data_IF_980108057925
#
_entry.id   IF_980108057925
#
_cell.length_a   1.000
_cell.length_b   1.000
_cell.length_c   1.000
_cell.angle_alpha   90.00
_cell.angle_beta   90.00
_cell.angle_gamma   90.00
#
_symmetry.space_group_name_H-M   'P 1'
#
loop_
_entity.id
_entity.type
_entity.pdbx_description
1 polymer ?
#
# COMPACT_ATOMS: atom_id res chain seq x y z
N UNK A 1 11.29 -9.48 12.02
CA UNK A 1 11.72 -10.68 11.37
C UNK A 1 10.81 -11.31 10.35
N UNK A 2 11.01 -11.63 9.22
CA UNK A 2 9.68 -12.06 9.06
C UNK A 2 10.41 -13.72 9.16
N UNK A 3 9.11 -14.10 9.92
CA UNK A 3 8.85 -15.56 9.87
C UNK A 3 8.37 -16.46 8.86
N UNK A 4 9.86 -17.39 8.13
CA UNK A 4 9.25 -18.18 7.44
C UNK A 4 8.25 -18.98 7.78
N UNK A 5 7.23 -19.62 7.32
CA UNK A 5 5.63 -20.64 7.56
C UNK A 5 6.79 -21.76 7.82
N UNK A 6 6.40 -22.50 8.58
CA UNK A 6 7.14 -24.28 8.91
C UNK A 6 7.30 -24.70 7.42
N UNK A 7 8.09 -25.16 6.29
CA UNK A 7 7.86 -25.02 5.24
C UNK A 7 7.84 -26.50 5.31
N UNK A 8 7.89 -27.15 6.02
CA UNK A 8 8.26 -28.59 5.91
C UNK A 8 7.44 -29.60 5.72
N UNK A 9 5.83 -29.30 6.12
CA UNK A 9 4.60 -30.04 6.12
C UNK A 9 3.45 -28.65 6.04
N UNK A 10 2.68 -28.86 4.89
CA UNK A 10 1.51 -28.14 4.57
C UNK A 10 0.32 -28.57 5.09
N UNK A 11 0.27 -28.31 6.44
CA UNK A 11 -0.56 -28.72 7.50
C UNK A 11 -1.45 -27.81 7.32
N UNK A 12 -2.89 -28.19 7.10
CA UNK A 12 -3.72 -26.79 6.97
C UNK A 12 -4.39 -26.21 8.05
N UNK A 13 -4.35 -27.16 8.97
CA UNK A 13 -4.33 -26.80 10.72
C UNK A 13 -3.66 -25.49 11.45
N UNK A 14 -2.35 -26.12 11.20
CA UNK A 14 -0.84 -25.27 11.31
C UNK A 14 -0.92 -23.79 10.74
N UNK A 15 -1.33 -23.76 9.40
CA UNK A 15 -1.42 -22.97 8.63
C UNK A 15 -2.32 -21.70 8.53
N UNK A 16 -3.59 -22.18 9.04
CA UNK A 16 -4.69 -21.67 9.84
C UNK A 16 -4.20 -20.64 11.16
N UNK A 17 -3.75 -21.50 12.38
CA UNK A 17 -3.31 -21.35 13.44
C UNK A 17 -2.69 -19.90 13.02
N UNK A 18 -1.79 -19.64 12.25
CA UNK A 18 -0.60 -19.13 12.19
C UNK A 18 -0.84 -17.79 11.38
N UNK A 19 -1.90 -17.92 10.06
CA UNK A 19 -3.16 -16.40 9.95
C UNK A 19 -3.44 -16.18 11.02
N UNK A 20 -4.42 -16.85 11.82
CA UNK A 20 -5.01 -16.58 12.92
C UNK A 20 -4.30 -15.37 14.15
N UNK A 21 -3.10 -15.95 14.31
CA UNK A 21 -1.85 -14.90 15.09
C UNK A 21 -1.47 -13.91 14.54
N UNK A 22 -1.03 -13.90 13.24
CA UNK A 22 -1.38 -12.57 12.72
C UNK A 22 -2.46 -11.63 12.43
N UNK A 23 -3.32 -12.08 12.64
CA UNK A 23 -4.47 -11.14 12.58
C UNK A 23 -4.89 -11.00 13.73
N UNK A 24 -4.47 -11.47 14.57
CA UNK A 24 -4.87 -11.35 16.40
C UNK A 24 -4.58 -9.15 16.70
N UNK A 25 -3.88 -8.67 15.69
CA UNK A 25 -3.72 -7.00 16.16
C UNK A 25 -4.51 -6.65 15.25
N UNK A 26 -5.91 -7.20 14.17
CA UNK A 26 -6.68 -6.49 13.54
C UNK A 26 -7.93 -5.73 14.19
N UNK A 27 -7.91 -6.44 15.51
CA UNK A 27 -8.94 -5.94 16.56
C UNK A 27 -8.68 -4.96 17.44
N UNK A 28 -7.75 -4.82 17.62
CA UNK A 28 -7.02 -3.36 18.03
C UNK A 28 -6.36 -2.42 16.92
N UNK A 29 -6.47 -2.98 15.99
CA UNK A 29 -6.52 -1.74 14.75
C UNK A 29 -7.70 -0.93 14.49
N UNK A 30 -8.17 -1.89 14.39
CA UNK A 30 -9.97 -1.83 13.99
C UNK A 30 -10.14 -0.69 15.32
N UNK A 31 -10.33 -0.86 16.26
CA UNK A 31 -10.68 -0.48 17.67
C UNK A 31 -10.17 1.36 17.45
N UNK A 32 -8.53 1.31 17.57
CA UNK A 32 -7.57 2.43 17.29
C UNK A 32 -8.37 3.21 15.80
N UNK A 33 -8.52 2.69 14.82
CA UNK A 33 -8.96 3.41 13.43
C UNK A 33 -10.53 4.18 13.63
N UNK A 34 -11.15 3.31 14.41
CA UNK A 34 -12.69 3.83 14.84
C UNK A 34 -12.99 4.93 15.38
N UNK A 35 -11.82 4.78 16.92
CA UNK A 35 -11.78 5.65 18.01
C UNK A 35 -10.81 6.82 17.13
N UNK A 36 -10.27 7.20 16.34
CA UNK A 36 -9.60 8.06 15.26
C UNK A 36 -10.86 9.08 14.57
N UNK A 37 -11.60 7.95 13.84
CA UNK A 37 -12.80 8.31 13.15
C UNK A 37 -13.55 9.35 13.58
N UNK A 38 -13.95 8.82 15.27
CA UNK A 38 -15.16 9.32 15.71
C UNK A 38 -14.68 11.00 16.38
N UNK A 39 -13.47 10.98 16.78
CA UNK A 39 -12.81 12.06 17.10
C UNK A 39 -11.82 12.82 16.53
N UNK A 40 -12.56 13.05 15.22
CA UNK A 40 -11.55 13.69 13.95
C UNK A 40 -10.94 15.01 14.18
N UNK A 41 -12.50 15.76 14.62
CA UNK A 41 -12.08 16.97 14.92
C UNK A 41 -10.97 17.33 16.20
N UNK A 42 -11.09 16.38 17.03
CA UNK A 42 -10.13 16.77 18.41
C UNK A 42 -8.16 16.26 17.71
N UNK A 43 -8.51 15.24 16.78
CA UNK A 43 -7.33 14.63 16.49
C UNK A 43 -6.72 16.16 15.46
N UNK A 44 -7.82 16.45 14.43
CA UNK A 44 -7.10 17.61 13.45
C UNK A 44 -7.01 18.36 14.36
N UNK A 45 -7.25 19.46 15.80
CA UNK A 45 -6.89 19.86 16.38
C UNK A 45 -5.28 19.75 17.03
N UNK A 46 -5.34 18.33 17.58
CA UNK A 46 -4.28 18.32 18.17
C UNK A 46 -3.07 18.13 16.97
N UNK A 47 -3.25 17.75 15.65
CA UNK A 47 -2.36 17.82 14.77
C UNK A 47 -2.07 19.59 13.73
N UNK A 48 -3.17 19.85 13.97
CA UNK A 48 -2.81 21.88 14.45
C UNK A 48 -2.24 22.69 14.82
N UNK A 49 -1.91 22.07 16.35
CA UNK A 49 -1.12 22.51 17.60
C UNK A 49 -0.09 22.71 17.10
N UNK A 50 0.11 21.32 16.32
CA UNK A 50 1.92 21.23 16.13
C UNK A 50 2.51 21.95 15.41
N UNK A 51 1.69 22.43 14.12
CA UNK A 51 2.17 23.72 13.31
C UNK A 51 1.52 24.94 13.77
N UNK A 52 0.97 24.98 14.66
CA UNK A 52 0.54 26.68 15.08
C UNK A 52 1.69 27.64 15.48
N UNK A 53 3.13 26.82 15.85
CA UNK A 53 3.99 28.01 15.70
C UNK A 53 4.45 28.56 14.40
N UNK A 54 4.55 27.39 13.25
CA UNK A 54 4.87 27.87 12.04
C UNK A 54 3.69 29.10 11.51
N UNK A 55 2.67 28.85 12.20
CA UNK A 55 1.62 29.56 11.54
C UNK A 55 1.71 31.14 12.01
N UNK A 56 2.60 31.25 13.51
CA UNK A 56 2.69 32.29 14.16
C UNK A 56 3.78 33.64 13.59
N UNK A 57 4.62 32.79 12.54
CA UNK A 57 5.98 33.33 12.10
C UNK A 57 5.01 34.87 10.84
N UNK A 58 4.10 34.39 10.51
CA UNK A 58 2.56 35.41 10.07
C UNK A 58 1.72 35.96 10.56
N UNK A 59 1.61 36.82 10.15
CA UNK A 59 1.85 38.15 9.12
C UNK A 59 3.45 38.57 9.30
N UNK A 60 3.88 38.67 8.35
CA UNK A 60 5.55 38.92 8.07
C UNK A 60 5.59 39.86 7.12
N UNK A 61 6.05 41.29 7.04
CA UNK A 61 6.30 42.56 6.16
C UNK A 61 7.94 41.98 6.09
N UNK A 62 8.21 42.42 5.44
CA UNK A 62 9.81 41.73 4.48
C UNK A 62 9.74 43.07 3.42
N UNK A 63 10.97 43.54 3.03
CA UNK A 63 11.66 43.76 2.07
C UNK A 63 10.72 43.97 0.61
N UNK A 64 10.49 42.76 0.80
CA UNK A 64 9.97 42.13 -0.92
C UNK A 64 8.70 41.75 -0.96
N UNK A 65 7.83 42.22 0.13
CA UNK A 65 6.50 42.11 0.62
C UNK A 65 5.58 41.54 1.38
N UNK A 66 4.59 41.79 1.49
CA UNK A 66 3.93 41.18 2.90
C UNK A 66 3.32 39.75 2.94
N UNK A 67 4.05 38.82 3.92
CA UNK A 67 3.66 37.65 3.75
C UNK A 67 2.40 36.91 5.03
N UNK A 68 1.35 36.19 4.46
CA UNK A 68 0.45 35.89 5.21
C UNK A 68 0.54 34.06 5.17
N UNK A 69 -0.15 33.65 5.79
CA UNK A 69 -0.69 32.23 6.05
C UNK A 69 -2.37 32.39 5.20
N UNK A 70 -2.89 31.49 4.29
CA UNK A 70 -3.90 31.25 4.14
C UNK A 70 -4.50 29.45 4.09
N UNK A 71 -5.44 29.67 4.70
CA UNK A 71 -6.22 28.04 4.88
C UNK A 71 -7.45 27.89 4.03
N UNK A 72 -7.48 26.51 3.49
CA UNK A 72 -8.42 26.40 2.39
C UNK A 72 -8.81 25.17 2.58
N UNK A 73 -9.71 24.95 2.81
CA UNK A 73 -10.86 23.65 2.75
C UNK A 73 -10.99 22.81 1.71
N UNK A 74 -9.83 21.81 1.25
CA UNK A 74 -10.38 21.35 0.10
C UNK A 74 -11.44 20.24 0.07
N UNK A 75 -12.23 20.05 -1.31
CA UNK A 75 -13.31 18.87 -1.69
C UNK A 75 -12.78 18.88 -2.52
N UNK A 76 -11.42 18.20 -3.08
CA UNK A 76 -11.35 17.75 -4.19
C UNK A 76 -11.04 16.38 -4.09
N UNK A 77 -10.99 15.69 -5.67
CA UNK A 77 -11.27 14.07 -5.19
C UNK A 77 -9.35 13.62 -4.54
N UNK A 78 -8.44 14.67 -4.68
CA UNK A 78 -7.24 14.28 -4.54
C UNK A 78 -6.92 14.97 -2.83
N UNK A 79 -7.60 15.52 -2.44
CA UNK A 79 -7.22 16.27 -1.51
C UNK A 79 -9.08 16.56 -0.29
N UNK A 80 -9.26 15.60 0.08
CA UNK A 80 -10.54 15.69 0.50
C UNK A 80 -10.96 15.88 1.63
N UNK A 81 -11.71 16.83 2.35
CA UNK A 81 -11.47 17.31 3.93
C UNK A 81 -10.34 17.85 4.23
N UNK A 82 -9.26 17.46 3.89
CA UNK A 82 -8.08 18.38 4.21
C UNK A 82 -7.95 20.02 4.23
N UNK A 83 -7.11 20.31 5.45
CA UNK A 83 -6.86 21.96 5.26
C UNK A 83 -5.59 22.12 4.57
N UNK A 84 -5.46 22.50 3.12
CA UNK A 84 -4.36 23.34 2.33
C UNK A 84 -3.96 24.84 3.28
N UNK A 85 -2.46 24.54 3.79
CA UNK A 85 -1.99 26.18 4.05
C UNK A 85 -1.10 26.34 2.94
N UNK A 86 -1.05 27.59 3.13
CA UNK A 86 -0.37 28.20 1.92
C UNK A 86 0.12 29.50 2.56
N UNK A 87 1.59 29.99 1.86
CA UNK A 87 2.31 31.18 2.58
C UNK A 87 1.76 31.86 0.94
N UNK A 88 1.34 33.29 1.29
CA UNK A 88 0.64 34.22 0.03
C UNK A 88 1.33 35.27 0.46
N UNK A 89 2.03 35.99 -0.61
CA UNK A 89 2.40 37.31 -0.95
C UNK A 89 1.21 37.90 -1.91
N UNK A 90 1.50 39.44 -2.37
CA UNK A 90 0.71 39.92 -2.83
C UNK A 90 0.59 39.39 -4.73
N UNK A 91 1.74 38.36 -5.27
CA UNK A 91 2.25 38.63 -6.58
C UNK A 91 2.39 36.65 -6.20
N UNK A 92 2.51 36.54 -5.40
CA UNK A 92 2.68 34.58 -5.29
C UNK A 92 1.41 33.87 -3.83
N UNK A 93 1.58 32.61 -4.53
CA UNK A 93 0.93 31.80 -3.75
C UNK A 93 1.60 30.39 -3.97
N UNK A 94 2.43 30.29 -2.31
CA UNK A 94 3.10 28.54 -2.06
C UNK A 94 2.24 27.41 -1.23
N UNK A 95 2.07 26.35 -1.77
CA UNK A 95 0.81 25.58 -1.12
C UNK A 95 2.03 24.97 -0.87
N UNK A 96 2.11 24.82 0.84
CA UNK A 96 2.88 24.15 1.53
C UNK A 96 3.18 22.12 1.33
N UNK A 97 2.27 21.89 1.13
CA UNK A 97 1.54 20.77 1.17
C UNK A 97 2.41 20.02 -0.64
N UNK A 98 2.70 20.87 -1.49
CA UNK A 98 3.31 20.72 -2.91
C UNK A 98 4.67 20.56 -2.86
N UNK A 99 5.17 21.53 -1.46
CA UNK A 99 6.77 21.42 -2.15
C UNK A 99 7.99 20.47 -1.07
N UNK A 100 7.06 20.05 -0.17
CA UNK A 100 7.53 18.91 0.50
C UNK A 100 8.43 19.21 1.77
N UNK A 101 9.18 18.22 2.83
CA UNK A 101 10.12 18.46 3.67
C UNK A 101 10.80 19.82 3.24
N UNK A 102 12.00 19.87 2.30
CA UNK A 102 13.26 20.31 2.05
C UNK A 102 12.04 21.86 1.47
N UNK A 103 11.33 21.67 0.27
CA UNK A 103 10.99 23.11 -0.03
C UNK A 103 9.86 23.88 1.46
N UNK A 104 9.18 23.36 1.93
CA UNK A 104 8.95 24.20 3.51
C UNK A 104 9.54 24.89 3.88
N UNK A 105 11.23 23.82 4.21
CA UNK A 105 12.05 24.30 5.11
C UNK A 105 12.85 25.79 4.58
N UNK A 106 13.29 25.35 2.90
CA UNK A 106 13.44 26.84 2.07
C UNK A 106 12.18 27.55 2.09
N UNK A 107 11.28 27.76 2.24
CA UNK A 107 10.26 28.79 2.30
C UNK A 107 10.29 29.63 3.51
N UNK A 108 10.40 28.94 4.25
CA UNK A 108 10.55 29.26 5.90
C UNK A 108 11.94 29.68 6.59
N UNK A 109 12.60 29.31 5.34
CA UNK A 109 14.50 29.96 6.33
C UNK A 109 14.40 32.02 5.88
N UNK A 110 13.54 32.50 5.09
CA UNK A 110 13.46 33.65 4.95
C UNK A 110 13.10 34.68 6.44
N UNK A 111 12.18 33.54 6.89
CA UNK A 111 11.03 34.51 8.07
C UNK A 111 11.66 33.68 9.69
N UNK A 112 12.43 32.67 9.90
CA UNK A 112 13.26 32.08 10.87
C UNK A 112 14.65 32.03 11.05
N UNK A 113 15.45 31.30 12.12
CA UNK A 113 16.66 30.40 11.72
C UNK A 113 16.92 28.92 11.05
N UNK A 114 17.72 28.66 10.44
CA UNK A 114 17.54 27.27 9.85
C UNK A 114 17.54 26.32 10.74
N UNK A 115 17.32 26.51 12.25
CA UNK A 115 17.06 25.24 13.27
C UNK A 115 15.63 25.27 13.39
N UNK A 116 15.16 26.29 13.17
CA UNK A 116 13.39 26.85 13.21
C UNK A 116 12.96 26.00 12.03
N UNK A 117 13.07 26.22 11.22
CA UNK A 117 12.74 25.90 9.89
C UNK A 117 12.35 25.12 9.33
N UNK A 118 13.74 24.02 9.66
CA UNK A 118 13.52 22.40 9.86
C UNK A 118 12.58 21.98 10.69
N UNK A 119 12.51 22.71 12.27
CA UNK A 119 11.33 22.24 13.03
C UNK A 119 10.03 21.79 12.47
N UNK A 120 9.98 23.51 11.74
CA UNK A 120 9.31 24.21 11.29
C UNK A 120 8.42 23.08 9.90
N UNK A 121 9.61 22.49 9.62
CA UNK A 121 9.00 21.87 8.21
C UNK A 121 8.60 20.78 8.37
N UNK A 122 9.22 19.51 9.77
CA UNK A 122 8.93 18.05 10.21
C UNK A 122 7.54 18.32 11.13
N UNK A 123 7.36 19.62 11.98
CA UNK A 123 5.72 19.39 12.28
C UNK A 123 4.71 19.42 10.93
N UNK A 124 5.02 20.26 9.82
CA UNK A 124 4.06 20.23 9.00
C UNK A 124 4.05 19.23 7.59
N UNK A 125 5.23 18.36 8.29
CA UNK A 125 5.26 16.80 7.57
C UNK A 125 4.53 16.04 7.99
N UNK A 126 4.29 16.28 9.42
CA UNK A 126 3.42 15.25 10.52
C UNK A 126 1.66 15.53 10.05
N UNK A 127 1.69 17.11 9.98
CA UNK A 127 0.56 17.75 9.79
C UNK A 127 -0.21 17.17 8.41
N UNK A 128 0.62 16.67 7.71
CA UNK A 128 0.59 16.56 5.97
C UNK A 128 0.30 14.97 6.14
N UNK A 129 1.13 14.05 7.04
CA UNK A 129 0.29 12.82 7.45
C UNK A 129 -1.11 12.43 7.62
N UNK A 130 -1.41 13.41 8.68
CA UNK A 130 -3.15 13.49 9.03
C UNK A 130 -4.02 14.06 7.98
N UNK A 131 -3.23 14.92 7.42
CA UNK A 131 -4.08 15.15 6.05
C UNK A 131 -3.93 14.06 5.24
N UNK A 132 -3.54 13.48 4.58
CA UNK A 132 -3.51 12.27 3.91
C UNK A 132 -4.01 11.21 4.69
N UNK A 133 -4.09 10.93 5.93
CA UNK A 133 -5.40 10.16 6.57
C UNK A 133 -6.51 10.90 6.06
N UNK A 134 -6.58 11.60 6.29
CA UNK A 134 -8.10 12.06 6.19
C UNK A 134 -8.61 11.72 4.42
N UNK A 135 -7.89 12.57 3.88
CA UNK A 135 -8.28 12.39 2.30
C UNK A 135 -8.61 10.66 2.10
N UNK A 136 -7.82 9.98 2.31
CA UNK A 136 -7.92 8.14 2.22
C UNK A 136 -9.74 7.83 2.80
N UNK A 137 -10.14 8.78 3.75
CA UNK A 137 -11.65 8.56 3.71
C UNK A 137 -12.45 8.25 2.80
N UNK A 138 -12.40 9.72 1.32
CA UNK A 138 -12.85 9.54 0.75
C UNK A 138 -13.35 8.37 -0.29
N UNK A 139 -11.76 7.17 -0.13
CA UNK A 139 -12.46 5.87 -0.52
C UNK A 139 -13.57 4.52 -0.56
N UNK A 140 -13.77 5.04 0.64
CA UNK A 140 -15.21 4.26 1.45
C UNK A 140 -16.49 5.20 1.20
N UNK A 141 -16.51 6.02 0.14
CA UNK A 141 -17.93 6.45 -0.22
C UNK A 141 -18.44 7.82 0.26
N UNK A 142 -17.82 8.30 1.23
CA UNK A 142 -18.56 9.25 2.65
C UNK A 142 -18.17 10.76 1.61
N UNK A 143 -18.69 11.71 1.78
CA UNK A 143 -19.09 12.64 1.35
C UNK A 143 -19.05 13.73 2.76
N UNK A 144 -17.63 14.88 2.37
CA UNK A 144 -17.99 15.55 3.55
C UNK A 144 -19.50 16.37 3.18
N UNK A 145 -19.76 16.65 4.37
CA UNK A 145 -20.99 17.83 4.88
C UNK A 145 -20.98 19.36 4.08
N UNK A 146 -21.92 19.49 3.49
CA UNK A 146 -21.27 21.29 2.81
C UNK A 146 -21.17 21.98 3.62
N UNK A 147 -20.29 22.52 3.95
CA UNK A 147 -19.43 23.63 4.38
C UNK A 147 -20.35 24.78 4.29
N UNK A 148 -20.67 25.30 5.47
CA UNK A 148 -21.82 26.67 5.45
C UNK A 148 -20.79 28.14 4.77
N UNK A 149 -21.65 29.34 4.15
CA UNK A 149 -20.61 29.95 3.35
C UNK A 149 -20.54 30.97 5.14
N UNK A 150 -19.24 31.98 4.85
CA UNK A 150 -18.80 32.69 5.47
C UNK A 150 -18.21 32.21 6.56
N UNK A 151 -17.28 32.98 7.87
CA UNK A 151 -16.76 32.48 8.94
C UNK A 151 -15.45 32.26 8.95
N UNK A 152 -14.65 32.28 9.83
CA UNK A 152 -13.12 31.63 10.25
C UNK A 152 -13.41 29.98 9.24
N UNK A 153 -11.81 29.99 8.73
CA UNK A 153 -11.70 28.56 7.90
C UNK A 153 -11.48 27.29 9.10
N UNK A 154 -10.68 27.82 10.02
CA UNK A 154 -10.74 26.65 11.14
C UNK A 154 -11.92 25.84 12.00
N UNK A 155 -12.26 26.83 12.78
CA UNK A 155 -13.51 26.52 12.99
C UNK A 155 -15.04 25.39 12.57
N UNK A 156 -14.82 26.06 11.06
CA UNK A 156 -15.57 25.36 9.72
C UNK A 156 -15.14 23.81 9.41
N UNK A 157 -13.64 24.02 9.40
CA UNK A 157 -12.52 22.59 9.63
C UNK A 157 -13.07 21.77 10.32
N UNK A 158 -12.83 22.07 11.75
CA UNK A 158 -13.14 21.04 12.99
C UNK A 158 -14.38 20.59 13.12
N UNK A 159 -15.34 21.70 12.54
CA UNK A 159 -16.95 20.82 12.77
C UNK A 159 -17.21 19.99 11.88
N UNK A 160 -16.36 20.31 10.41
CA UNK A 160 -16.79 19.62 9.43
C UNK A 160 -16.11 18.02 9.33
N UNK A 161 -15.08 17.98 10.09
CA UNK A 161 -14.74 16.82 10.45
C UNK A 161 -14.76 16.11 11.75
N UNK A 162 -15.51 16.93 12.51
CA UNK A 162 -16.76 16.14 13.37
C UNK A 162 -17.85 15.11 13.12
N UNK A 163 -18.79 16.63 11.76
CA UNK A 163 -19.90 15.67 11.22
C UNK A 163 -19.20 14.57 10.22
N UNK A 164 -17.67 14.38 9.63
CA UNK A 164 -17.64 13.67 8.89
C UNK A 164 -17.07 12.06 9.25
N UNK A 165 -16.45 12.40 10.10
CA UNK A 165 -16.02 11.55 11.28
C UNK A 165 -17.29 10.75 11.72
N UNK A 166 -18.53 10.74 12.24
CA UNK A 166 -19.41 10.08 12.49
C UNK A 166 -20.22 9.65 10.94
N UNK A 167 -20.36 9.99 10.57
CA UNK A 167 -20.44 9.52 8.89
C UNK A 167 -19.58 8.59 8.36
N UNK A 168 -18.42 8.48 8.57
CA UNK A 168 -17.44 7.67 8.13
C UNK A 168 -17.44 6.19 8.97
N UNK A 169 -17.41 6.09 10.12
CA UNK A 169 -17.25 5.29 11.58
C UNK A 169 -18.00 4.09 10.99
N UNK A 170 -19.64 4.15 10.67
CA UNK A 170 -20.35 2.98 10.42
C UNK A 170 -19.81 2.23 8.98
N UNK A 171 -19.59 2.95 8.11
CA UNK A 171 -18.94 2.09 6.76
C UNK A 171 -17.49 1.71 7.31
N UNK A 172 -16.52 2.34 7.93
CA UNK A 172 -15.30 2.14 8.48
C UNK A 172 -15.68 0.53 8.97
N UNK A 173 -16.41 0.46 10.00
CA UNK A 173 -17.19 -0.41 11.01
C UNK A 173 -16.72 -1.66 9.73
N UNK A 174 -18.16 -1.36 8.84
CA UNK A 174 -18.49 -2.47 7.57
C UNK A 174 -17.55 -3.14 7.15
N UNK A 175 -16.38 -2.07 6.58
CA UNK A 175 -15.03 -2.32 5.61
C UNK A 175 -14.39 -3.46 6.82
N UNK A 176 -14.29 -3.46 8.06
CA UNK A 176 -13.37 -4.01 8.52
C UNK A 176 -13.88 -5.49 8.78
N UNK A 177 -15.28 -5.62 8.95
CA UNK A 177 -16.71 -6.27 8.52
C UNK A 177 -15.81 -7.61 7.23
N UNK A 178 -15.99 -6.69 6.42
CA UNK A 178 -16.02 -6.83 4.86
C UNK A 178 -14.83 -7.55 4.73
N UNK A 179 -13.64 -7.27 5.64
CA UNK A 179 -12.27 -7.74 5.26
C UNK A 179 -11.68 -8.98 5.91
N UNK A 180 -12.71 -8.76 6.96
CA UNK A 180 -12.38 -10.14 7.49
C UNK A 180 -13.19 -11.68 6.76
N UNK A 181 -13.86 -11.33 6.66
CA UNK A 181 -14.89 -12.01 5.57
C UNK A 181 -14.11 -12.68 4.13
N UNK A 182 -13.87 -11.58 3.66
CA UNK A 182 -13.01 -11.57 2.57
C UNK A 182 -11.85 -12.26 2.45
N UNK A 183 -10.75 -12.54 3.91
CA UNK A 183 -9.70 -12.69 4.04
C UNK A 183 -10.27 -14.05 4.69
N UNK A 184 -11.07 -14.75 4.95
CA UNK A 184 -11.89 -16.27 4.99
C UNK A 184 -11.63 -17.04 4.04
N UNK A 185 -12.70 -16.47 2.93
CA UNK A 185 -12.62 -16.53 1.42
C UNK A 185 -11.35 -17.07 0.70
N UNK A 186 -10.57 -15.77 0.94
CA UNK A 186 -8.99 -15.82 0.44
C UNK A 186 -8.86 -17.46 0.46
N UNK A 187 -8.66 -17.27 2.03
CA UNK A 187 -7.83 -18.39 2.73
C UNK A 187 -8.85 -19.94 2.11
N UNK A 188 -10.00 -19.59 2.32
CA UNK A 188 -10.28 -21.21 1.27
C UNK A 188 -10.19 -21.42 -0.34
N UNK A 189 -10.08 -20.01 -0.41
CA UNK A 189 -9.88 -20.28 -2.14
C UNK A 189 -8.20 -20.74 -2.38
N UNK A 190 -7.10 -20.14 -1.57
CA UNK A 190 -6.12 -20.38 -1.35
C UNK A 190 -5.71 -21.93 -0.96
N UNK A 191 -6.35 -22.59 -0.40
CA UNK A 191 -6.35 -23.78 -0.01
C UNK A 191 -6.71 -24.62 -1.30
N UNK A 192 -8.48 -23.99 -1.94
CA UNK A 192 -8.51 -24.97 -3.07
C UNK A 192 -7.57 -24.94 -3.82
N UNK A 193 -7.07 -23.68 -4.16
CA UNK A 193 -6.09 -24.01 -5.34
C UNK A 193 -5.06 -24.77 -5.03
N UNK A 194 -4.27 -24.63 -3.78
CA UNK A 194 -3.20 -25.18 -3.35
C UNK A 194 -3.40 -26.86 -3.73
N UNK A 195 -4.51 -27.36 -2.86
CA UNK A 195 -4.87 -28.56 -3.29
C UNK A 195 -4.72 -28.97 -4.54
N UNK A 196 -5.65 -28.51 -5.71
CA UNK A 196 -5.59 -28.29 -7.27
C UNK A 196 -4.53 -28.62 -7.53
N UNK A 197 -3.28 -27.79 -7.20
CA UNK A 197 -1.64 -28.31 -7.91
C UNK A 197 -1.20 -29.88 -7.17
N UNK A 198 -1.77 -30.42 -5.90
CA UNK A 198 -1.72 -31.25 -5.46
C UNK A 198 -0.14 -30.97 -4.52
N UNK A 199 0.51 -32.32 -4.90
CA UNK A 199 1.56 -32.30 -3.46
C UNK A 199 2.63 -31.38 -4.21
N UNK A 200 3.60 -30.84 -2.71
CA UNK A 200 4.43 -30.08 -3.27
C UNK A 200 5.84 -30.39 -3.42
N UNK A 201 6.26 -30.21 -4.57
CA UNK A 201 7.38 -30.44 -5.61
C UNK A 201 8.60 -29.34 -6.11
N UNK A 202 9.06 -29.82 -6.75
CA UNK A 202 9.77 -29.01 -8.01
C UNK A 202 9.05 -28.86 -8.76
N UNK A 203 9.07 -27.22 -9.40
CA UNK A 203 8.24 -26.35 -9.64
C UNK A 203 6.36 -26.95 -9.67
N UNK A 204 6.15 -27.14 -8.70
CA UNK A 204 4.66 -26.93 -7.97
C UNK A 204 4.29 -25.23 -7.63
N UNK A 205 3.42 -24.85 -8.29
CA UNK A 205 2.70 -23.45 -8.01
C UNK A 205 1.49 -23.31 -6.49
N UNK A 206 2.22 -22.60 -5.77
CA UNK A 206 1.56 -22.24 -4.66
C UNK A 206 1.33 -20.66 -4.63
N UNK A 207 -0.33 -20.55 -4.08
CA UNK A 207 -0.33 -19.29 -3.32
C UNK A 207 0.13 -18.99 -2.01
N UNK A 208 0.74 -18.26 -1.43
CA UNK A 208 1.24 -18.18 -0.34
C UNK A 208 1.33 -16.42 0.04
N UNK A 209 0.36 -16.34 1.80
CA UNK A 209 0.77 -14.81 1.71
C UNK A 209 2.11 -14.50 2.28
N UNK A 210 2.02 -13.68 2.52
CA UNK A 210 3.53 -12.82 3.25
C UNK A 210 2.88 -12.33 4.78
N UNK A 211 3.94 -13.26 5.79
CA UNK A 211 3.59 -12.50 7.16
C UNK A 211 4.64 -11.79 7.53
N UNK A 212 4.45 -10.35 7.82
CA UNK A 212 5.16 -9.73 8.62
C UNK A 212 4.18 -9.43 10.34
N UNK A 213 5.55 -9.54 11.34
CA UNK A 213 5.17 -9.76 12.35
C UNK A 213 4.64 -8.54 13.15
N UNK A 214 5.24 -6.97 12.08
CA UNK A 214 4.70 -5.67 12.28
C UNK A 214 3.69 -5.04 11.21
N UNK A 215 2.82 -6.10 10.44
CA UNK A 215 1.40 -5.94 10.23
C UNK A 215 0.22 -5.62 10.39
N UNK A 216 -0.28 -4.22 10.74
CA UNK A 216 -1.30 -4.01 11.81
C UNK A 216 -2.46 -4.83 11.04
N UNK A 217 -2.63 -5.28 9.69
CA UNK A 217 -3.74 -5.76 9.44
C UNK A 217 -3.51 -7.59 8.92
N UNK A 218 -2.59 -7.80 9.27
CA UNK A 218 -2.46 -9.24 9.43
C UNK A 218 -1.73 -9.74 7.79
N UNK A 219 -2.00 -10.97 7.89
CA UNK A 219 -1.04 -11.74 6.36
C UNK A 219 -1.50 -10.54 5.24
N UNK A 220 -0.20 -10.31 4.12
CA UNK A 220 -0.30 -9.31 3.28
C UNK A 220 -0.15 -10.20 1.60
N UNK A 221 0.28 -9.34 0.89
CA UNK A 221 0.66 -9.81 -0.52
C UNK A 221 0.47 -11.48 -0.61
N UNK A 222 -0.81 -11.88 -1.21
CA UNK A 222 -1.37 -12.99 -1.61
C UNK A 222 -0.79 -13.13 -2.79
N UNK A 223 0.17 -14.37 -3.33
CA UNK A 223 0.75 -14.28 -4.50
C UNK A 223 0.98 -15.66 -5.01
N UNK A 224 1.21 -16.09 -5.97
CA UNK A 224 1.13 -17.61 -6.79
C UNK A 224 3.07 -17.41 -7.34
N UNK A 225 3.22 -18.33 -6.40
CA UNK A 225 4.95 -18.69 -6.66
C UNK A 225 4.90 -20.20 -7.27
N UNK A 226 6.58 -20.21 -7.66
CA UNK A 226 6.57 -21.84 -8.06
C UNK A 226 7.55 -22.16 -7.14
N UNK A 227 7.67 -23.67 -6.77
CA UNK A 227 8.84 -23.66 -5.72
C UNK A 227 9.93 -24.05 -6.79
N UNK A 228 11.63 -23.81 -6.32
CA UNK A 228 12.37 -23.72 -7.77
C UNK A 228 13.39 -24.44 -6.91
N UNK A 229 13.39 -24.20 -5.18
CA UNK A 229 14.48 -25.78 -5.25
C UNK A 229 13.67 -26.23 -3.88
N UNK A 230 14.07 -28.01 -3.26
CA UNK A 230 13.79 -27.94 -1.82
C UNK A 230 14.64 -28.98 -1.54
N UNK A 231 15.29 -27.93 -0.25
CA UNK A 231 16.37 -28.76 0.25
C UNK A 231 16.16 -30.07 1.29
N UNK A 232 16.66 -30.90 0.25
CA UNK A 232 16.56 -32.91 0.94
C UNK A 232 16.44 -33.26 2.53
N UNK A 233 17.62 -32.71 2.85
CA UNK A 233 17.47 -32.67 4.25
C UNK A 233 16.60 -31.60 5.29
N UNK A 234 16.86 -30.63 5.41
CA UNK A 234 15.82 -29.77 6.22
C UNK A 234 14.42 -29.81 5.21
N UNK A 235 13.56 -29.99 4.23
CA UNK A 235 12.83 -29.84 3.66
C UNK A 235 12.19 -28.63 3.26
N UNK A 236 13.43 -27.48 3.52
CA UNK A 236 12.92 -26.03 3.12
C UNK A 236 12.67 -25.61 1.79
N UNK A 237 11.68 -24.91 1.30
CA UNK A 237 11.53 -24.71 0.37
C UNK A 237 12.01 -23.14 -0.11
N UNK A 238 12.59 -22.90 -1.52
CA UNK A 238 12.67 -21.44 -2.55
C UNK A 238 11.62 -21.77 -3.37
N UNK A 239 10.80 -20.01 -3.17
CA UNK A 239 10.32 -19.93 -4.13
C UNK A 239 10.54 -18.79 -4.89
N UNK A 240 10.07 -18.42 -6.12
CA UNK A 240 10.29 -17.43 -6.71
C UNK A 240 8.39 -16.88 -7.26
N UNK A 241 8.61 -15.76 -7.20
CA UNK A 241 7.44 -14.87 -7.45
C UNK A 241 7.43 -15.31 -9.26
N UNK A 242 5.93 -15.25 -9.41
CA UNK A 242 5.46 -15.43 -10.61
C UNK A 242 6.10 -14.80 -12.14
N UNK A 243 5.72 -13.61 -11.59
CA UNK A 243 6.87 -12.79 -12.54
C UNK A 243 7.79 -12.66 -12.49
N UNK A 244 9.41 -13.16 -11.93
CA UNK A 244 10.37 -13.45 -11.88
C UNK A 244 10.63 -15.08 -12.51
N UNK A 245 9.63 -15.97 -12.38
CA UNK A 245 9.69 -17.15 -12.72
C UNK A 245 9.43 -16.98 -14.27
N UNK A 246 8.42 -16.05 -14.95
CA UNK A 246 8.24 -15.88 -16.07
C UNK A 246 9.74 -14.85 -16.83
N UNK A 247 10.15 -14.37 -16.32
CA UNK A 247 11.23 -13.66 -16.79
C UNK A 247 12.41 -14.60 -16.31
N UNK A 248 12.87 -15.50 -16.08
CA UNK A 248 13.47 -16.89 -15.93
C UNK A 248 13.44 -17.48 -17.40
N UNK A 249 12.30 -18.30 -16.93
CA UNK A 249 11.56 -19.12 -17.99
C UNK A 249 11.62 -17.80 -19.83
N UNK A 250 11.74 -16.79 -19.75
CA UNK A 250 11.86 -15.96 -21.44
C UNK A 250 13.62 -16.03 -21.14
N UNK A 251 14.09 -15.63 -20.41
CA UNK A 251 15.43 -15.61 -20.74
C UNK A 251 16.23 -16.77 -21.10
N UNK A 252 15.34 -17.87 -20.27
CA UNK A 252 16.01 -19.24 -20.27
C UNK A 252 15.70 -19.74 -22.16
N UNK A 253 14.45 -19.50 -22.73
CA UNK A 253 14.17 -19.63 -23.91
C UNK A 253 14.68 -18.86 -25.08
N UNK A 254 15.33 -17.70 -24.63
CA UNK A 254 15.47 -16.26 -25.42
C UNK A 254 17.69 -17.12 -25.50
N UNK A 255 18.39 -17.92 -24.52
CA UNK A 255 19.53 -18.29 -24.10
C UNK A 255 19.63 -19.23 -25.44
N UNK A 256 18.42 -20.52 -25.59
CA UNK A 256 18.41 -21.77 -25.99
C UNK A 256 17.94 -21.42 -27.53
N UNK A 257 17.65 -19.93 -27.96
CA UNK A 257 17.16 -20.07 -29.21
C UNK A 257 18.41 -19.63 -29.65
N UNK A 258 19.11 -18.41 -29.15
CA UNK A 258 20.42 -17.90 -29.54
C UNK A 258 21.69 -19.20 -29.15
N UNK A 259 21.49 -19.91 -29.13
CA UNK A 259 22.75 -21.38 -28.92
C UNK A 259 22.54 -21.85 -30.53
N UNK A 260 21.06 -22.41 -30.68
CA UNK A 260 20.70 -22.95 -31.56
C UNK A 260 21.01 -21.78 -33.12
N UNK A 261 20.87 -20.91 -33.09
CA UNK A 261 21.13 -19.44 -33.89
C UNK A 261 22.83 -19.05 -33.95
N UNK A 262 23.64 -19.47 -32.86
CA UNK A 262 24.84 -19.02 -33.25
C UNK A 262 26.13 -20.04 -33.18
N UNK A 263 25.29 -21.52 -33.12
CA UNK A 263 25.80 -23.06 -32.54
C UNK A 263 26.86 -23.12 -31.60
N UNK A 264 27.22 -21.89 -31.33
CA UNK A 264 27.83 -21.83 -29.78
C UNK A 264 26.98 -21.39 -28.37
N UNK A 265 27.98 -21.86 -27.23
CA UNK A 265 27.16 -20.97 -25.85
C UNK A 265 26.95 -19.37 -25.97
N UNK A 266 25.33 -18.76 -25.83
CA UNK A 266 25.73 -17.57 -26.03
C UNK A 266 25.87 -16.74 -24.48
N UNK A 267 26.63 -15.15 -24.89
CA UNK A 267 27.46 -14.83 -23.61
C UNK A 267 26.10 -14.12 -22.79
N UNK A 268 26.37 -14.04 -21.80
CA UNK A 268 25.23 -13.36 -20.98
C UNK A 268 24.97 -11.64 -21.55
N UNK A 269 26.12 -11.22 -21.51
CA UNK A 269 25.64 -9.91 -22.61
C UNK A 269 24.38 -9.89 -24.22
N UNK A 270 24.67 -11.11 -25.04
CA UNK A 270 24.08 -11.15 -25.99
C UNK A 270 22.93 -11.45 -25.65
N UNK A 271 22.72 -12.75 -24.15
CA UNK A 271 21.45 -12.49 -23.98
C UNK A 271 20.30 -11.32 -22.92
N UNK A 272 21.13 -10.50 -22.52
CA UNK A 272 20.44 -8.83 -22.26
C UNK A 272 20.18 -8.13 -23.89
N UNK A 273 21.26 -8.20 -24.69
CA UNK A 273 20.85 -7.20 -25.89
C UNK A 273 19.48 -7.97 -26.32
N UNK A 274 19.36 -8.98 -26.85
CA UNK A 274 18.34 -10.19 -27.52
C UNK A 274 17.22 -9.41 -26.38
N UNK A 275 16.88 -9.74 -25.03
CA UNK A 275 15.71 -9.61 -24.29
C UNK A 275 15.57 -7.94 -24.41
N UNK A 276 16.34 -7.24 -24.31
CA UNK A 276 16.20 -5.87 -24.66
C UNK A 276 15.62 -5.40 -25.90
N UNK A 277 15.85 -5.77 -27.16
CA UNK A 277 15.50 -5.79 -28.62
C UNK A 277 13.90 -6.53 -28.74
N UNK A 278 13.47 -7.13 -27.48
CA UNK A 278 12.23 -7.66 -27.68
C UNK A 278 11.50 -6.61 -26.58
N UNK A 279 10.03 -5.84 -27.24
CA UNK A 279 9.66 -5.37 -26.61
C UNK A 279 8.78 -5.14 -24.79
N UNK A 280 9.51 -3.88 -24.16
CA UNK A 280 9.62 -4.48 -22.76
C UNK A 280 8.09 -4.22 -22.26
N UNK A 281 7.46 -6.04 -22.71
CA UNK A 281 6.11 -6.32 -21.88
C UNK A 281 6.71 -6.78 -20.44
N UNK A 282 5.77 -5.77 -19.35
CA UNK A 282 6.15 -6.50 -18.26
C UNK A 282 5.21 -7.44 -18.13
N UNK A 283 5.82 -8.39 -16.99
CA UNK A 283 5.27 -9.84 -16.88
C UNK A 283 4.32 -9.74 -15.88
N UNK A 284 3.06 -10.51 -16.24
CA UNK A 284 1.86 -10.41 -15.31
C UNK A 284 1.96 -11.72 -14.05
N UNK A 285 1.28 -11.31 -13.24
CA UNK A 285 1.25 -12.00 -11.43
C UNK A 285 0.53 -13.06 -11.62
N UNK A 286 -0.39 -13.70 -12.81
CA UNK A 286 -0.81 -14.75 -13.48
C UNK A 286 -0.58 -15.86 -14.28
N UNK A 287 -0.48 -16.88 -13.37
CA UNK A 287 -0.33 -18.29 -14.86
C UNK A 287 -0.27 -18.13 -16.19
N UNK A 288 0.46 -18.76 -16.66
CA UNK A 288 0.30 -18.51 -18.31
C UNK A 288 0.60 -20.13 -18.67
N UNK A 289 -0.15 -20.63 -19.91
CA UNK A 289 0.09 -21.56 -20.66
C UNK A 289 1.74 -22.11 -20.61
N UNK A 290 2.37 -21.46 -20.87
CA UNK A 290 4.03 -21.48 -21.01
C UNK A 290 4.40 -21.75 -19.06
N UNK A 291 3.93 -20.97 -18.24
CA UNK A 291 4.06 -21.41 -17.00
C UNK A 291 3.87 -22.94 -16.68
N UNK A 292 2.48 -23.47 -17.32
CA UNK A 292 1.94 -24.60 -17.09
C UNK A 292 2.40 -25.83 -17.25
N UNK A 293 3.27 -25.42 -18.62
CA UNK A 293 3.80 -26.29 -19.61
C UNK A 293 5.41 -26.89 -19.37
N UNK A 294 5.65 -25.16 -18.62
CA UNK A 294 7.31 -25.53 -17.74
C UNK A 294 6.98 -26.28 -16.09
N UNK A 295 6.24 -26.10 -15.49
CA UNK A 295 5.15 -26.89 -14.50
C UNK A 295 5.41 -28.28 -14.67
N UNK A 296 5.16 -28.75 -15.74
CA UNK A 296 4.70 -30.33 -15.67
C UNK A 296 3.18 -30.42 -15.18
N UNK A 297 2.45 -28.92 -15.65
CA UNK A 297 1.11 -28.98 -15.06
C UNK A 297 -0.04 -29.63 -16.77
N UNK A 298 0.18 -29.88 -17.75
CA UNK A 298 -0.22 -30.03 -18.95
C UNK A 298 -1.66 -30.61 -19.11
N UNK A 299 -1.77 -32.00 -18.21
CA UNK A 299 -3.12 -32.67 -18.56
C UNK A 299 -3.82 -31.65 -17.79
N UNK A 300 -3.42 -30.66 -16.23
CA UNK A 300 -4.33 -30.12 -15.49
C UNK A 300 -4.35 -28.71 -16.34
N UNK A 301 -4.60 -28.29 -17.47
CA UNK A 301 -4.44 -26.92 -18.16
C UNK A 301 -5.58 -26.36 -17.44
N UNK A 302 -6.92 -27.07 -17.66
CA UNK A 302 -8.24 -26.38 -17.24
C UNK A 302 -8.34 -25.90 -15.70
N UNK A 303 -8.16 -27.00 -15.19
CA UNK A 303 -8.08 -27.28 -13.77
C UNK A 303 -7.31 -25.68 -13.20
N UNK A 304 -6.32 -26.03 -13.59
CA UNK A 304 -5.36 -24.60 -13.15
C UNK A 304 -6.11 -23.07 -13.13
N UNK A 305 -6.41 -23.54 -15.01
CA UNK A 305 -7.25 -21.73 -15.39
C UNK A 305 -8.39 -21.56 -13.92
N UNK A 306 -9.45 -22.87 -13.91
CA UNK A 306 -10.45 -22.37 -13.15
C UNK A 306 -10.17 -22.11 -11.63
N UNK A 307 -9.38 -22.96 -11.30
CA UNK A 307 -8.45 -22.58 -9.59
C UNK A 307 -8.03 -21.17 -9.37
N UNK A 308 -7.73 -20.61 -11.02
CA UNK A 308 -7.09 -19.03 -10.79
C UNK A 308 -7.82 -18.52 -10.67
N UNK A 309 -8.67 -18.89 -11.52
CA UNK A 309 -10.25 -17.44 -11.76
C UNK A 309 -10.76 -17.21 -10.45
N UNK A 310 -11.25 -18.51 -10.05
CA UNK A 310 -11.83 -18.46 -8.73
C UNK A 310 -11.02 -17.51 -7.33
N UNK A 311 -9.51 -18.10 -7.05
CA UNK A 311 -8.90 -17.27 -6.36
C UNK A 311 -8.54 -15.76 -6.77
N UNK A 312 -8.44 -15.58 -8.28
CA UNK A 312 -8.48 -13.72 -8.07
C UNK A 312 -9.49 -13.19 -8.19
N UNK A 313 -10.39 -13.62 -8.60
CA UNK A 313 -12.36 -12.66 -8.05
C UNK A 313 -12.06 -12.64 -6.49
N UNK A 314 -11.81 -13.18 -5.79
CA UNK A 314 -11.42 -13.06 -4.27
C UNK A 314 -10.47 -11.96 -4.03
N UNK A 315 -9.21 -12.40 -4.41
CA UNK A 315 -7.85 -12.08 -4.21
C UNK A 315 -7.98 -10.29 -4.71
N UNK A 316 -8.71 -10.30 -5.90
CA UNK A 316 -8.63 -8.87 -6.01
C UNK A 316 -9.42 -7.44 -5.31
N UNK A 317 -10.68 -8.34 -4.84
CA UNK A 317 -11.58 -7.28 -3.95
C UNK A 317 -10.85 -7.56 -2.74
N UNK A 318 -10.05 -8.32 -1.93
CA UNK A 318 -9.14 -8.52 -0.95
C UNK A 318 -8.11 -7.50 -1.29
N UNK A 319 -7.60 -6.89 -2.11
CA UNK A 319 -6.28 -6.56 -2.10
C UNK A 319 -6.84 -5.10 -2.49
N UNK A 320 -7.78 -5.17 -2.74
CA UNK A 320 -8.50 -3.16 -2.99
C UNK A 320 -9.06 -2.81 -1.66
N UNK A 321 -9.16 -3.38 -0.62
CA UNK A 321 -10.25 -3.53 0.75
C UNK A 321 -9.06 -3.05 1.33
N UNK A 322 -7.82 -3.79 1.53
CA UNK A 322 -6.73 -3.80 2.07
C UNK A 322 -6.39 -2.81 2.02
N UNK A 323 -5.98 -2.00 0.41
CA UNK A 323 -5.66 -1.12 0.32
C UNK A 323 -5.81 0.49 0.95
N UNK A 324 -7.47 -0.15 0.80
CA UNK A 324 -8.14 1.24 1.34
C UNK A 324 -7.86 1.21 3.09
N UNK A 325 -7.93 0.21 3.84
CA UNK A 325 -7.61 -0.03 5.31
C UNK A 325 -6.10 0.27 5.25
N UNK A 326 -5.30 0.00 4.41
CA UNK A 326 -3.99 0.39 5.57
C UNK A 326 -3.50 2.24 4.91
N UNK A 327 -4.51 2.80 4.15
CA UNK A 327 -4.21 4.22 4.05
C UNK A 327 -4.18 4.97 4.82
N UNK A 328 -5.88 3.95 5.73
CA UNK A 328 -6.05 4.43 7.17
C UNK A 328 -5.25 4.53 8.03
N UNK A 329 -3.80 3.45 8.37
CA UNK A 329 -3.17 3.55 9.47
C UNK A 329 -1.79 4.48 9.37
N UNK A 330 -1.89 4.82 10.34
CA UNK A 330 -0.52 5.78 10.49
C UNK A 330 0.80 5.33 9.78
N UNK A 331 1.13 6.48 8.62
CA UNK A 331 2.25 6.28 8.27
C UNK A 331 3.58 6.34 9.29
N UNK A 332 3.91 5.35 9.14
CA UNK A 332 5.53 5.36 10.14
C UNK A 332 6.28 5.93 9.28
N UNK A 333 6.70 7.43 9.98
CA UNK A 333 7.95 7.77 8.72
C UNK A 333 8.67 6.85 8.16
N UNK A 334 9.40 7.26 7.25
CA UNK A 334 10.79 6.32 6.46
C UNK A 334 11.89 6.93 7.35
N UNK A 335 12.44 6.26 8.43
CA UNK A 335 13.82 6.89 8.62
C UNK A 335 14.47 7.79 7.69
#
# INVERSE_FOLDING_TARGET
MTREINQTKYEKSEYLAQLAAARNRFLATRAMILDWVNRLDEHAAAAFIQIEPLVSLFPRKRPDGNYRIVFEIHTTPKRYGVLGVSVRTETMRTDLSKVGLNGVSKVLAPHCSAAEAKQHAQAFQEFEQFNSRVASLRTFGVDLVPLPSGGPVLPRWFDALHAYGLQCSPVIAAAFERFIDLSQQLDEAMFEFNSTMGPVRYRSIRCTYTLDDFDLLGPSSPSLKVVTSINPHTRHRRYNQMVDFKKALKKKRIGQRLRRELGREPDKLEVQQAIKALRPRQETAWITKDVIKACYLGRSINDVFEAQEKLVAVMQSWTALRAQLQALLPKKGKP
#
